data_IF_859474851340
#
_entry.id   IF_859474851340
#
_cell.length_a   1.000
_cell.length_b   1.000
_cell.length_c   1.000
_cell.angle_alpha   90.00
_cell.angle_beta   90.00
_cell.angle_gamma   90.00
#
_symmetry.space_group_name_H-M   'P 1'
#
loop_
_entity.id
_entity.type
_entity.pdbx_description
1 polymer ?
#
# COMPACT_ATOMS: atom_id res chain seq x y z
N UNK A 1 -20.95 -15.13 -23.31
CA UNK A 1 -20.59 -15.73 -21.93
C UNK A 1 -20.03 -15.02 -20.82
N UNK A 2 -18.75 -14.52 -21.63
CA UNK A 2 -18.20 -13.07 -20.90
C UNK A 2 -19.14 -11.79 -20.40
N UNK A 3 -20.12 -11.34 -21.61
CA UNK A 3 -20.74 -10.39 -21.00
C UNK A 3 -21.79 -10.29 -20.37
N UNK A 4 -22.39 -11.71 -20.15
CA UNK A 4 -22.89 -12.03 -19.35
C UNK A 4 -22.25 -12.13 -17.85
N UNK A 5 -21.31 -13.21 -17.38
CA UNK A 5 -20.77 -12.39 -16.80
C UNK A 5 -20.80 -11.47 -15.86
N UNK A 6 -19.64 -10.02 -16.75
CA UNK A 6 -19.71 -8.69 -16.41
C UNK A 6 -21.20 -8.44 -16.23
N UNK A 7 -22.47 -8.44 -16.76
CA UNK A 7 -23.86 -7.93 -16.20
C UNK A 7 -24.31 -8.56 -14.79
N UNK A 8 -23.39 -9.87 -14.30
CA UNK A 8 -23.79 -10.58 -13.45
C UNK A 8 -23.82 -9.94 -12.03
N UNK A 9 -22.37 -9.19 -12.39
CA UNK A 9 -21.29 -8.52 -11.28
C UNK A 9 -21.79 -7.11 -11.33
N UNK A 10 -22.20 -6.37 -12.13
CA UNK A 10 -22.90 -5.18 -12.35
C UNK A 10 -24.27 -6.00 -11.69
N UNK A 11 -24.77 -6.51 -12.04
CA UNK A 11 -26.17 -7.05 -11.28
C UNK A 11 -25.97 -7.33 -9.61
N UNK A 12 -24.83 -8.20 -9.19
CA UNK A 12 -24.56 -8.10 -7.51
C UNK A 12 -23.99 -6.91 -6.91
N UNK A 13 -23.50 -6.19 -7.89
CA UNK A 13 -23.15 -4.23 -7.38
C UNK A 13 -24.25 -4.04 -7.13
N UNK A 14 -25.38 -4.29 -7.73
CA UNK A 14 -26.77 -3.05 -8.32
C UNK A 14 -28.05 -4.31 -7.10
N UNK A 15 -27.24 -4.97 -6.55
CA UNK A 15 -28.49 -6.08 -6.27
C UNK A 15 -28.00 -5.43 -4.29
N UNK A 16 -28.33 -4.68 -3.94
CA UNK A 16 -28.90 -4.17 -2.97
C UNK A 16 -28.50 -5.79 -1.60
N UNK A 17 -28.22 -6.41 -1.27
CA UNK A 17 -27.80 -7.67 -0.41
C UNK A 17 -26.91 -7.16 0.93
N UNK A 18 -26.44 -6.03 0.68
CA UNK A 18 -25.93 -5.59 1.70
C UNK A 18 -26.19 -4.10 2.25
N UNK A 19 -27.08 -3.58 2.31
CA UNK A 19 -27.75 -2.30 2.89
C UNK A 19 -27.87 -1.23 1.34
N UNK A 20 -28.90 -0.21 1.68
CA UNK A 20 -28.50 1.71 1.07
C UNK A 20 -27.40 2.27 1.54
N UNK A 21 -26.74 1.57 2.62
CA UNK A 21 -25.64 2.61 3.56
C UNK A 21 -24.77 2.49 2.22
N UNK A 22 -23.80 3.59 1.74
CA UNK A 22 -22.83 4.46 1.05
C UNK A 22 -21.73 3.77 1.72
N UNK A 23 -21.56 3.61 3.11
CA UNK A 23 -20.21 3.23 4.03
C UNK A 23 -19.85 1.91 3.39
N UNK A 24 -20.83 0.81 3.19
CA UNK A 24 -20.33 -0.30 2.99
C UNK A 24 -19.79 -0.54 1.09
N UNK A 25 -19.90 0.58 0.53
CA UNK A 25 -19.44 0.70 -1.09
C UNK A 25 -17.79 0.53 -0.77
N UNK A 26 -17.24 -0.26 -1.33
CA UNK A 26 -15.57 0.16 -1.28
C UNK A 26 -14.95 0.90 -1.64
N UNK A 27 -15.05 1.47 -2.94
CA UNK A 27 -14.93 2.77 -3.11
C UNK A 27 -15.24 4.07 -2.81
N UNK A 28 -16.04 4.27 -1.27
CA UNK A 28 -16.74 4.80 -0.56
C UNK A 28 -15.24 5.89 0.04
N UNK A 29 -14.55 6.95 -0.31
CA UNK A 29 -14.05 7.57 1.19
C UNK A 29 -14.44 7.85 2.31
N UNK A 30 -13.96 7.33 3.45
CA UNK A 30 -14.06 7.41 4.73
C UNK A 30 -15.51 5.85 4.85
N UNK A 31 -15.00 5.09 4.45
CA UNK A 31 -15.97 3.92 4.24
C UNK A 31 -15.47 3.05 4.74
N UNK A 32 -15.75 1.70 5.24
CA UNK A 32 -15.48 0.55 6.02
C UNK A 32 -14.29 0.06 5.27
N UNK A 33 -14.39 0.01 4.35
CA UNK A 33 -13.24 -0.54 3.10
C UNK A 33 -11.56 0.04 4.02
N UNK A 34 -11.99 1.52 3.37
CA UNK A 34 -10.67 2.48 3.41
C UNK A 34 -10.28 2.31 5.12
N UNK A 35 -11.44 2.53 5.83
CA UNK A 35 -10.66 2.49 7.37
C UNK A 35 -10.39 1.41 7.50
N UNK A 36 -10.82 -0.34 7.11
CA UNK A 36 -9.92 -1.43 7.39
C UNK A 36 -8.91 -1.62 6.94
N UNK A 37 -8.09 -0.52 5.43
CA UNK A 37 -7.24 -0.47 5.00
C UNK A 37 -6.29 0.39 5.95
N UNK A 38 -6.49 1.64 6.79
CA UNK A 38 -5.51 2.05 7.89
C UNK A 38 -5.37 1.26 8.69
N UNK A 39 -6.75 0.95 9.07
CA UNK A 39 -5.71 -0.13 10.00
C UNK A 39 -4.83 -1.35 9.61
N UNK A 40 -5.12 -1.59 8.71
CA UNK A 40 -4.21 -2.54 8.35
C UNK A 40 -2.36 -2.28 8.22
N UNK A 41 -2.47 -0.57 7.81
CA UNK A 41 -1.18 -0.48 7.59
C UNK A 41 -0.72 0.12 8.69
N UNK A 42 -1.66 1.13 9.92
CA UNK A 42 -1.16 0.76 11.06
C UNK A 42 -0.40 -0.27 11.95
N UNK A 43 -1.01 -1.48 11.26
CA UNK A 43 -0.42 -2.42 12.32
C UNK A 43 1.17 -2.75 11.71
N UNK A 44 1.00 -2.67 10.30
CA UNK A 44 2.53 -2.96 9.68
C UNK A 44 3.17 -1.90 10.04
N UNK A 45 2.85 -0.59 10.43
CA UNK A 45 3.70 0.17 11.02
C UNK A 45 4.14 -0.42 12.43
N UNK A 46 3.71 -0.31 13.50
CA UNK A 46 3.52 -1.24 14.22
C UNK A 46 5.06 -2.35 14.35
N UNK A 47 4.38 -3.28 13.50
CA UNK A 47 5.11 -4.36 13.43
C UNK A 47 7.17 -3.96 13.00
N UNK A 48 6.99 -3.16 12.38
CA UNK A 48 8.51 -2.94 11.48
C UNK A 48 8.94 -2.07 12.76
N UNK A 49 8.06 -0.85 13.40
CA UNK A 49 8.67 -0.39 14.69
C UNK A 49 9.04 -1.11 15.28
N UNK A 50 8.61 -2.27 15.69
CA UNK A 50 9.07 -3.22 16.83
C UNK A 50 10.34 -3.71 16.13
N UNK A 51 10.15 -4.29 14.93
CA UNK A 51 11.10 -5.28 14.34
C UNK A 51 12.48 -4.12 14.26
N UNK A 52 12.39 -2.92 13.90
CA UNK A 52 13.73 -1.77 14.32
C UNK A 52 13.97 -1.89 15.55
N UNK A 53 13.60 -1.65 16.40
CA UNK A 53 13.84 -1.07 17.93
C UNK A 53 14.48 -2.43 18.18
N UNK A 54 13.78 -4.24 17.85
CA UNK A 54 14.32 -5.27 18.16
C UNK A 54 15.97 -5.47 17.74
N UNK A 55 16.31 -5.23 16.37
CA UNK A 55 17.08 -5.83 15.44
C UNK A 55 18.23 -4.93 15.02
N UNK A 56 17.85 -3.63 15.69
CA UNK A 56 18.70 -2.58 15.42
C UNK A 56 19.12 -2.22 13.88
N UNK A 57 18.15 -2.37 12.98
CA UNK A 57 18.78 -2.42 11.48
C UNK A 57 17.89 -1.44 11.25
N UNK A 58 18.60 -0.21 10.62
CA UNK A 58 17.78 1.08 9.70
C UNK A 58 16.83 0.74 8.83
N UNK A 59 16.76 -0.77 7.79
CA UNK A 59 16.24 -0.84 7.13
C UNK A 59 14.19 -0.83 7.33
N UNK A 60 14.16 -1.80 8.57
CA UNK A 60 12.98 -1.65 9.12
C UNK A 60 12.54 -0.15 9.43
N UNK A 61 13.21 0.60 9.71
CA UNK A 61 12.90 2.04 9.74
C UNK A 61 12.44 2.87 8.89
N UNK A 62 13.24 2.53 7.82
CA UNK A 62 13.00 2.75 6.13
C UNK A 62 11.82 2.48 5.72
N UNK A 63 11.59 1.66 5.75
CA UNK A 63 9.97 0.83 5.64
C UNK A 63 9.03 1.23 6.44
N UNK A 64 9.40 1.32 7.77
CA UNK A 64 8.76 2.49 8.79
C UNK A 64 8.17 3.96 7.75
N UNK A 65 9.09 4.59 8.27
CA UNK A 65 8.65 5.93 7.21
C UNK A 65 8.14 5.73 5.99
N UNK A 66 8.08 5.10 5.20
CA UNK A 66 7.13 4.86 3.50
C UNK A 66 6.01 4.21 4.53
N UNK A 67 5.61 3.26 4.81
CA UNK A 67 4.02 3.06 5.64
C UNK A 67 3.55 4.08 6.25
N UNK A 68 4.66 5.17 7.17
CA UNK A 68 3.89 6.11 7.52
C UNK A 68 3.22 7.18 6.30
N UNK A 69 4.29 7.04 5.38
CA UNK A 69 4.05 7.98 4.25
C UNK A 69 2.80 7.54 3.38
N UNK A 70 2.69 6.28 3.39
CA UNK A 70 1.48 6.16 2.49
C UNK A 70 0.25 6.04 3.42
N UNK A 71 0.15 5.70 5.31
CA UNK A 71 -0.90 5.99 5.76
C UNK A 71 -1.58 7.45 5.57
N UNK A 72 -0.33 8.37 6.05
CA UNK A 72 -0.56 9.78 5.90
C UNK A 72 -0.94 10.62 4.62
N UNK A 73 -0.88 10.20 3.40
CA UNK A 73 -1.36 10.34 1.81
C UNK A 73 -2.36 10.39 2.18
N UNK A 74 -3.00 8.56 2.06
CA UNK A 74 -4.12 8.91 2.55
C UNK A 74 -4.95 9.71 3.41
N UNK A 75 -4.71 9.18 4.18
CA UNK A 75 -5.85 10.34 5.01
C UNK A 75 -6.27 11.38 5.55
N UNK A 76 -4.88 11.92 4.32
CA UNK A 76 -4.58 13.60 4.75
C UNK A 76 -5.17 13.78 3.11
N UNK A 77 -5.25 13.10 2.27
CA UNK A 77 -5.16 13.25 0.63
C UNK A 77 -4.36 13.93 0.24
N UNK A 78 -2.94 13.65 0.75
CA UNK A 78 -1.52 15.08 0.42
C UNK A 78 -1.71 14.56 -1.23
N UNK A 79 -1.31 13.67 -2.08
CA UNK A 79 -0.77 13.38 -3.40
C UNK A 79 -2.34 14.40 -4.33
N UNK A 80 -3.07 14.16 -3.59
CA UNK A 80 -4.59 15.26 -4.29
C UNK A 80 -4.29 16.67 -3.90
N UNK A 81 -3.59 17.46 -3.01
CA UNK A 81 -4.01 18.31 -2.49
C UNK A 81 -2.35 19.06 -3.08
N UNK A 82 -1.62 18.18 -3.19
CA UNK A 82 -0.45 18.65 -3.67
C UNK A 82 -0.18 18.73 -5.12
N UNK A 83 -1.11 18.27 -5.49
CA UNK A 83 -1.41 17.79 -7.35
C UNK A 83 -1.94 18.87 -7.90
N UNK A 84 -3.34 19.35 -7.32
CA UNK A 84 -3.67 20.00 -7.67
C UNK A 84 -3.33 21.45 -7.74
N UNK A 85 -2.57 21.66 -6.00
CA UNK A 85 -1.24 23.00 -6.41
C UNK A 85 0.04 22.47 -7.09
N UNK A 86 0.33 21.63 -7.61
CA UNK A 86 1.66 21.35 -9.25
C UNK A 86 0.69 22.00 -10.48
N UNK A 87 -0.33 21.54 -10.52
CA UNK A 87 -1.50 21.90 -11.39
C UNK A 87 -1.56 22.92 -11.87
N UNK A 88 -2.04 23.84 -10.89
CA UNK A 88 -1.91 24.61 -11.01
C UNK A 88 -0.52 26.19 -11.00
N UNK A 89 0.50 25.41 -10.60
CA UNK A 89 1.59 26.45 -10.10
C UNK A 89 2.34 26.14 -12.05
N UNK A 90 2.52 24.73 -12.99
CA UNK A 90 3.05 25.16 -13.63
C UNK A 90 2.10 24.79 -15.38
N UNK A 91 0.97 25.17 -14.60
CA UNK A 91 -0.32 25.29 -15.79
C UNK A 91 -0.24 23.81 -16.59
N UNK A 92 -0.39 22.59 -15.65
CA UNK A 92 -0.32 21.20 -16.15
C UNK A 92 -1.80 21.17 -17.09
N UNK A 93 -1.42 20.57 -18.24
CA UNK A 93 -2.46 20.45 -18.90
C UNK A 93 -3.51 18.82 -19.02
N UNK A 94 -4.65 18.58 -19.33
CA UNK A 94 -4.98 17.32 -19.91
C UNK A 94 -4.69 16.35 -20.84
N UNK A 95 -3.88 15.27 -20.75
CA UNK A 95 -3.21 14.44 -21.67
C UNK A 95 -3.38 13.03 -21.26
N UNK A 96 -3.42 12.28 -22.58
CA UNK A 96 -4.07 10.68 -22.49
C UNK A 96 -5.33 10.74 -22.06
N UNK A 97 -6.33 10.98 -22.20
CA UNK A 97 -7.17 11.30 -21.61
C UNK A 97 -7.64 11.00 -20.08
N UNK A 98 -6.63 11.71 -19.66
CA UNK A 98 -6.64 11.87 -17.82
C UNK A 98 -6.56 13.25 -17.80
N UNK A 99 -7.43 13.92 -16.89
CA UNK A 99 -7.32 15.13 -15.87
C UNK A 99 -6.15 15.60 -15.59
N UNK A 100 -5.51 16.81 -15.40
CA UNK A 100 -4.47 17.46 -14.98
C UNK A 100 -4.36 17.20 -13.82
N UNK A 101 -5.44 16.82 -12.94
CA UNK A 101 -5.18 16.47 -11.62
C UNK A 101 -4.91 15.20 -11.45
N UNK A 102 -4.60 13.76 -12.26
CA UNK A 102 -4.50 12.73 -11.79
C UNK A 102 -3.06 12.78 -12.13
N UNK A 103 -2.25 13.81 -13.80
CA UNK A 103 -0.89 14.05 -14.24
C UNK A 103 -0.25 14.81 -12.60
N UNK A 104 -0.93 15.79 -11.64
CA UNK A 104 -0.11 15.99 -10.78
C UNK A 104 -0.01 15.35 -9.26
N UNK A 105 -1.13 14.46 -9.45
CA UNK A 105 -1.04 13.57 -8.15
C UNK A 105 0.21 12.84 -8.84
N UNK A 106 0.22 11.36 -9.97
CA UNK A 106 1.38 11.22 -10.19
C UNK A 106 2.62 12.05 -10.02
N UNK A 107 2.59 13.02 -10.28
CA UNK A 107 3.99 13.98 -9.75
C UNK A 107 4.29 13.15 -8.34
N UNK A 108 3.59 13.91 -7.54
CA UNK A 108 3.53 14.16 -6.32
C UNK A 108 3.88 12.48 -5.62
N UNK A 109 3.28 11.38 -5.93
CA UNK A 109 3.49 10.16 -5.74
C UNK A 109 4.89 9.54 -6.37
N UNK A 110 4.78 10.03 -7.62
CA UNK A 110 6.39 9.31 -8.30
C UNK A 110 7.82 9.86 -7.49
N UNK A 111 7.36 11.17 -6.88
CA UNK A 111 8.58 11.99 -5.75
C UNK A 111 9.07 11.98 -4.47
N UNK A 112 7.44 11.63 -3.92
CA UNK A 112 7.73 10.84 -2.65
C UNK A 112 8.24 9.75 -2.90
N UNK A 113 7.78 8.86 -3.68
CA UNK A 113 8.34 7.43 -3.86
C UNK A 113 9.77 7.30 -3.74
N UNK A 114 10.01 8.23 -4.81
CA UNK A 114 11.66 8.41 -5.16
C UNK A 114 12.44 8.80 -3.97
N UNK A 115 12.08 9.68 -3.57
CA UNK A 115 12.62 10.29 -1.78
C UNK A 115 12.98 8.99 -0.93
N UNK A 116 11.57 8.49 -0.64
CA UNK A 116 11.30 7.31 0.42
C UNK A 116 12.27 6.03 -0.09
N UNK A 117 12.02 5.74 -1.40
CA UNK A 117 12.78 4.39 -1.40
C UNK A 117 14.47 4.40 -2.10
N UNK A 118 15.19 5.79 -2.04
CA UNK A 118 16.18 6.36 -1.46
C UNK A 118 17.02 6.10 -0.18
N UNK A 119 15.80 6.33 0.98
CA UNK A 119 15.78 5.66 2.16
C UNK A 119 16.17 4.29 2.53
N UNK A 120 15.73 3.18 1.72
CA UNK A 120 15.53 2.36 1.51
C UNK A 120 16.67 1.54 0.82
N UNK A 121 17.01 1.78 -0.28
CA UNK A 121 18.35 1.73 -0.91
C UNK A 121 19.44 1.90 -0.08
N UNK A 122 19.61 3.04 0.17
CA UNK A 122 20.70 3.14 1.13
C UNK A 122 20.76 2.66 2.71
N UNK A 123 19.93 2.07 3.02
CA UNK A 123 19.25 1.29 4.57
C UNK A 123 19.89 -0.02 4.10
N UNK A 124 19.74 -0.65 2.74
CA UNK A 124 19.77 -2.12 1.91
C UNK A 124 21.27 -2.27 2.31
N UNK A 125 22.25 -1.49 2.12
CA UNK A 125 23.74 -1.45 1.88
C UNK A 125 24.08 -2.09 3.22
N UNK A 126 23.33 -1.69 4.09
CA UNK A 126 23.72 -1.90 5.68
C UNK A 126 23.60 -2.79 6.52
N UNK A 127 22.19 -3.69 5.69
CA UNK A 127 21.35 -4.82 6.15
C UNK A 127 22.12 -5.94 5.45
N UNK A 128 21.85 -7.29 7.07
CA UNK A 128 21.97 -8.66 6.34
C UNK A 128 21.60 -9.27 5.03
N UNK A 129 21.77 -10.70 4.62
CA UNK A 129 21.20 -11.29 3.68
C UNK A 129 19.58 -11.15 4.10
N UNK A 130 18.99 -11.67 5.18
CA UNK A 130 17.73 -11.70 6.14
C UNK A 130 17.05 -10.53 5.83
N UNK A 131 17.42 -9.76 6.10
CA UNK A 131 16.82 -8.06 6.11
C UNK A 131 16.66 -7.74 4.39
N UNK A 132 17.70 -8.07 3.82
CA UNK A 132 17.93 -7.70 2.04
C UNK A 132 16.67 -8.08 1.65
N UNK A 133 16.27 -10.03 1.87
CA UNK A 133 15.11 -10.86 1.13
C UNK A 133 13.73 -9.88 1.85
N UNK A 134 13.83 -9.91 3.06
CA UNK A 134 12.37 -9.43 3.81
C UNK A 134 11.85 -7.69 2.42
N UNK A 135 13.02 -7.13 2.41
CA UNK A 135 13.04 -5.56 2.05
C UNK A 135 12.92 -5.72 0.03
N UNK A 136 13.37 -6.70 0.09
CA UNK A 136 12.70 -7.32 -1.63
C UNK A 136 11.08 -7.77 -1.53
N UNK A 137 10.98 -8.53 -0.86
CA UNK A 137 9.24 -9.03 -0.86
C UNK A 137 8.37 -7.74 -0.65
N UNK A 138 8.74 -7.16 0.70
CA UNK A 138 7.95 -5.74 0.60
C UNK A 138 8.19 -5.10 -0.36
N UNK A 139 9.06 -4.80 -1.08
CA UNK A 139 9.32 -3.64 -2.54
C UNK A 139 8.31 -4.12 -3.48
N UNK A 140 8.52 -5.83 -3.63
CA UNK A 140 7.59 -6.16 -4.92
C UNK A 140 6.13 -6.10 -4.58
N UNK A 141 5.70 -6.35 -3.13
CA UNK A 141 4.38 -5.98 -2.39
C UNK A 141 3.96 -4.62 -2.74
N UNK A 142 4.92 -3.83 -2.23
CA UNK A 142 4.73 -2.53 -2.17
C UNK A 142 4.53 -1.77 -3.94
N UNK A 143 5.05 -2.20 -4.71
CA UNK A 143 4.93 -2.34 -6.52
C UNK A 143 3.91 -2.62 -6.83
N UNK A 144 3.47 -3.93 -6.57
CA UNK A 144 2.00 -4.64 -6.93
C UNK A 144 0.68 -3.47 -6.07
N UNK A 145 0.75 -2.78 -5.00
CA UNK A 145 0.30 -1.86 -4.16
C UNK A 145 -0.35 -0.47 -5.15
N UNK A 146 1.07 0.29 -5.62
CA UNK A 146 1.08 0.99 -6.41
C UNK A 146 0.93 0.26 -7.90
N UNK A 147 0.82 -0.27 -8.21
CA UNK A 147 -0.12 -1.22 -9.37
C UNK A 147 -1.46 -0.48 -9.62
N UNK A 148 -2.49 -1.31 -8.20
CA UNK A 148 -3.33 -1.18 -8.22
C UNK A 148 -3.79 0.26 -8.11
N UNK A 149 -3.37 1.12 -7.03
CA UNK A 149 -3.71 2.61 -6.54
C UNK A 149 -3.30 3.53 -7.63
N UNK A 150 -2.06 3.52 -8.58
CA UNK A 150 -1.58 4.30 -9.40
C UNK A 150 -2.12 4.05 -11.15
N UNK A 151 -1.53 2.52 -11.07
CA UNK A 151 -1.67 2.26 -12.60
C UNK A 151 -2.94 1.53 -12.90
N UNK A 152 -3.64 1.27 -11.95
CA UNK A 152 -5.31 0.64 -12.26
C UNK A 152 -6.07 1.80 -12.55
N UNK A 153 -6.27 2.64 -11.45
CA UNK A 153 -6.84 4.07 -11.40
C UNK A 153 -6.88 5.10 -12.42
N UNK A 154 -5.64 5.06 -12.98
CA UNK A 154 -5.41 5.77 -14.10
C UNK A 154 -5.81 5.54 -15.33
N UNK A 155 -6.20 3.76 -15.49
CA UNK A 155 -6.64 3.40 -16.50
C UNK A 155 -8.49 3.45 -16.73
N UNK A 156 -8.75 3.21 -14.99
CA UNK A 156 -10.41 3.76 -14.67
C UNK A 156 -10.36 4.91 -15.51
N UNK A 157 -9.54 6.57 -15.29
CA UNK A 157 -9.90 7.73 -15.55
C UNK A 157 -9.62 7.63 -17.42
N UNK A 158 -8.86 7.16 -17.91
CA UNK A 158 -8.78 7.07 -19.39
C UNK A 158 -9.46 5.88 -19.94
N UNK A 159 -10.20 4.78 -19.81
CA UNK A 159 -10.99 4.21 -20.04
C UNK A 159 -12.34 4.63 -19.77
N UNK A 160 -13.45 4.94 -20.57
CA UNK A 160 -14.76 5.25 -20.02
C UNK A 160 -15.77 3.70 -20.19
N UNK A 161 -15.20 2.89 -20.36
CA UNK A 161 -15.68 1.51 -20.36
C UNK A 161 -15.61 0.97 -18.73
N UNK A 162 -16.60 0.07 -18.26
CA UNK A 162 -16.56 -1.17 -17.25
C UNK A 162 -15.91 -0.03 -16.28
N UNK A 163 -16.49 0.82 -15.60
CA UNK A 163 -15.80 2.04 -14.42
C UNK A 163 -16.13 1.62 -12.86
N UNK A 164 -17.17 0.24 -13.09
CA UNK A 164 -17.60 -0.24 -11.43
C UNK A 164 -16.57 -1.30 -11.54
N UNK A 165 -16.06 -2.28 -13.06
CA UNK A 165 -15.17 -3.55 -12.79
C UNK A 165 -13.85 -2.87 -12.40
N UNK A 166 -13.35 -1.14 -13.14
CA UNK A 166 -11.88 -1.09 -12.81
C UNK A 166 -11.53 -0.51 -11.25
N UNK A 167 -13.21 0.45 -10.74
CA UNK A 167 -12.59 0.80 -9.63
C UNK A 167 -12.99 -0.48 -8.69
N UNK A 168 -13.54 -1.18 -8.32
CA UNK A 168 -13.72 -2.72 -7.86
C UNK A 168 -12.21 -3.22 -7.74
N UNK A 169 -11.40 -3.54 -9.33
CA UNK A 169 -10.39 -4.16 -9.60
C UNK A 169 -9.02 -3.11 -8.72
N UNK A 170 -9.26 -1.43 -8.60
CA UNK A 170 -8.36 -0.99 -7.99
C UNK A 170 -8.60 -1.13 -6.36
N UNK A 171 -9.18 -0.59 -5.54
CA UNK A 171 -9.63 -1.10 -4.41
C UNK A 171 -9.58 -2.28 -4.04
N UNK A 172 -10.12 -3.35 -4.36
CA UNK A 172 -10.62 -4.75 -4.14
C UNK A 172 -8.79 -5.14 -4.59
N UNK A 173 -7.67 -4.94 -5.46
CA UNK A 173 -6.73 -5.35 -5.45
C UNK A 173 -5.75 -4.84 -4.31
N UNK A 174 -5.84 -3.64 -3.85
CA UNK A 174 -5.04 -2.61 -3.11
C UNK A 174 -5.34 -3.00 -1.67
N UNK A 175 -6.69 -4.17 -1.21
CA UNK A 175 -6.71 -4.35 -0.11
C UNK A 175 -6.59 -5.94 -0.29
N UNK A 176 -6.61 -6.81 -1.08
CA UNK A 176 -5.57 -8.13 -0.85
C UNK A 176 -3.98 -7.85 -0.76
N UNK A 177 -3.39 -7.12 -1.21
CA UNK A 177 -2.30 -6.66 -1.02
C UNK A 177 -1.46 -5.96 -0.05
N UNK A 178 -2.29 -5.39 0.42
CA UNK A 178 -2.25 -4.19 2.33
C UNK A 178 -2.46 -5.47 2.81
N UNK A 179 -3.52 -6.85 2.84
CA UNK A 179 -3.75 -8.43 3.51
C UNK A 179 -2.20 -8.81 3.55
N UNK A 180 -1.60 -9.46 2.26
CA UNK A 180 -0.34 -10.02 2.04
C UNK A 180 0.71 -9.20 2.48
N UNK A 181 0.83 -8.12 2.42
CA UNK A 181 1.74 -6.91 3.40
C UNK A 181 1.99 -7.36 4.45
N UNK A 182 0.27 -6.78 5.28
CA UNK A 182 0.91 -7.12 6.72
C UNK A 182 0.67 -8.92 7.68
N UNK A 183 0.05 -10.12 6.53
CA UNK A 183 0.32 -10.96 6.83
C UNK A 183 1.73 -11.80 6.81
N UNK A 184 2.94 -11.00 6.15
CA UNK A 184 4.02 -11.61 5.58
C UNK A 184 4.66 -10.82 6.80
N UNK A 185 4.77 -9.70 6.94
CA UNK A 185 5.68 -8.53 8.02
C UNK A 185 5.39 -9.11 9.56
N UNK A 186 3.92 -9.94 9.70
CA UNK A 186 3.57 -10.61 11.17
C UNK A 186 4.22 -12.19 10.88
N UNK A 187 4.41 -12.75 9.95
CA UNK A 187 4.94 -13.87 9.82
C UNK A 187 6.65 -14.19 9.89
N UNK A 188 7.13 -12.94 9.59
CA UNK A 188 8.62 -12.47 9.26
C UNK A 188 8.78 -12.52 10.86
N UNK A 189 8.33 -11.47 11.85
CA UNK A 189 8.73 -11.25 13.02
C UNK A 189 8.14 -12.04 14.17
N UNK A 190 7.19 -13.15 13.71
CA UNK A 190 6.73 -14.33 14.44
C UNK A 190 8.39 -15.36 14.59
N UNK A 191 8.61 -15.37 13.56
CA UNK A 191 9.55 -16.39 13.08
C UNK A 191 11.19 -15.83 13.56
N UNK A 192 11.39 -14.62 13.56
CA UNK A 192 12.44 -14.19 14.23
C UNK A 192 12.49 -13.79 15.98
N UNK A 193 11.12 -13.83 16.22
CA UNK A 193 11.51 -13.83 17.63
C UNK A 193 11.82 -15.08 17.80
N UNK A 194 11.46 -16.48 17.11
CA UNK A 194 11.55 -17.60 17.74
C UNK A 194 13.19 -17.78 17.73
N UNK A 195 14.22 -17.37 16.65
CA UNK A 195 15.37 -17.20 16.03
C UNK A 195 16.12 -17.04 17.72
N UNK A 196 15.45 -15.67 17.91
CA UNK A 196 16.43 -15.04 19.01
C UNK A 196 16.20 -15.79 20.16
N UNK A 197 14.98 -16.24 20.39
CA UNK A 197 14.63 -16.79 21.70
C UNK A 197 15.99 -18.09 22.15
N UNK A 198 15.70 -18.84 20.46
CA UNK A 198 16.72 -19.88 20.38
C UNK A 198 18.12 -19.66 20.91
N UNK A 199 18.63 -18.88 20.24
CA UNK A 199 19.91 -18.56 20.25
C UNK A 199 20.06 -17.96 21.52
N UNK A 200 19.59 -17.33 22.03
CA UNK A 200 19.89 -16.36 24.07
C UNK A 200 19.44 -18.01 24.80
N UNK A 201 18.48 -19.01 24.61
CA UNK A 201 18.28 -20.22 25.29
C UNK A 201 19.78 -21.02 25.11
N UNK A 202 20.48 -21.16 24.04
CA UNK A 202 21.60 -21.92 23.52
C UNK A 202 22.78 -21.19 23.97
N UNK A 203 23.08 -20.06 23.78
CA UNK A 203 23.84 -19.49 24.90
C UNK A 203 24.01 -18.96 26.66
N UNK A 204 22.66 -19.27 27.29
CA UNK A 204 22.67 -19.71 28.52
C UNK A 204 23.28 -20.96 28.96
N UNK A 205 23.03 -22.12 27.96
CA UNK A 205 23.05 -23.62 28.33
C UNK A 205 24.52 -23.81 28.17
N UNK A 206 25.63 -23.60 27.23
CA UNK A 206 26.83 -23.42 26.62
C UNK A 206 27.64 -22.43 27.86
N UNK A 207 27.12 -21.49 28.90
CA UNK A 207 27.58 -20.61 29.92
C UNK A 207 27.59 -21.42 31.31
N UNK A 208 27.15 -22.15 31.74
CA UNK A 208 26.71 -22.95 32.48
C UNK A 208 27.49 -24.54 32.62
#
# INVERSE_FOLDING_TARGET
>A
MIVHFIYRIDAVYSMDIISNNPLFSIEKDWGYSEIFQYIKEYWVIILLVILSIKNKHIIYFSWTLLFIYLLLDDSLQIHENFGSYLVTYFDIQPMFNLRAQDLGELLVTAFSASFLFSFIAISTFFSSNKERILSLHIFILVFLLAFFGVIVDMLHEAVPCCTSMWALMEDGGEMIIMSFILWYIFGFKVNNDIDINLLTYMKKRFSE
#
